data_IF_115527252766
#
_entry.id   IF_115527252766
#
_cell.length_a   1.000
_cell.length_b   1.000
_cell.length_c   1.000
_cell.angle_alpha   90.00
_cell.angle_beta   90.00
_cell.angle_gamma   90.00
#
_symmetry.space_group_name_H-M   'P 1'
#
loop_
_entity.id
_entity.type
_entity.pdbx_description
1 polymer ?
#
# COMPACT_ATOMS: atom_id res chain seq x y z
N UNK A 1 20.00 -11.18 -28.19
CA UNK A 1 18.48 -10.63 -28.29
C UNK A 1 18.24 -9.71 -27.05
N UNK A 2 17.95 -10.32 -25.94
CA UNK A 2 17.63 -9.19 -24.78
C UNK A 2 18.77 -8.23 -24.10
N UNK A 3 20.06 -9.03 -23.99
CA UNK A 3 21.35 -8.05 -23.72
C UNK A 3 21.48 -7.04 -24.52
N UNK A 4 21.09 -7.40 -26.21
CA UNK A 4 21.21 -6.13 -27.53
C UNK A 4 20.35 -4.66 -26.81
N UNK A 5 19.80 -5.33 -26.33
CA UNK A 5 18.21 -4.09 -25.84
C UNK A 5 18.78 -3.59 -24.51
N UNK A 6 18.91 -4.32 -23.62
CA UNK A 6 19.59 -4.14 -22.32
C UNK A 6 20.89 -3.21 -22.16
N UNK A 7 21.91 -3.61 -23.80
CA UNK A 7 22.61 -2.30 -23.51
C UNK A 7 22.67 -1.39 -23.58
N UNK A 8 21.28 -0.87 -24.81
CA UNK A 8 20.96 0.33 -24.96
C UNK A 8 19.91 1.33 -23.52
N UNK A 9 18.77 0.23 -23.19
CA UNK A 9 18.49 0.58 -21.97
C UNK A 9 18.25 -0.35 -20.71
N UNK A 10 19.64 0.03 -20.17
CA UNK A 10 19.68 -0.64 -19.14
C UNK A 10 18.90 -0.66 -18.02
N UNK A 11 18.70 -1.89 -17.07
CA UNK A 11 17.64 -1.67 -16.51
C UNK A 11 16.15 -1.38 -17.09
N UNK A 12 15.89 -2.06 -17.66
CA UNK A 12 14.26 -2.16 -18.48
C UNK A 12 14.08 -3.10 -18.05
N UNK A 13 12.88 -3.61 -17.23
CA UNK A 13 11.94 -4.55 -16.45
C UNK A 13 11.88 -5.36 -17.03
N UNK A 14 10.87 -4.73 -18.03
CA UNK A 14 9.83 -5.86 -18.88
C UNK A 14 10.83 -6.88 -19.80
N UNK A 15 12.29 -6.12 -20.24
CA UNK A 15 13.21 -6.97 -20.85
C UNK A 15 13.81 -8.33 -20.04
N UNK A 16 14.42 -7.96 -18.90
CA UNK A 16 14.56 -8.83 -18.21
C UNK A 16 13.67 -10.00 -17.81
N UNK A 17 12.57 -9.17 -17.12
CA UNK A 17 11.65 -10.57 -17.22
C UNK A 17 10.87 -11.07 -18.21
N UNK A 18 10.68 -10.75 -19.46
CA UNK A 18 10.78 -11.81 -20.63
C UNK A 18 12.09 -12.45 -20.79
N UNK A 19 13.35 -12.22 -20.69
CA UNK A 19 14.63 -12.79 -20.46
C UNK A 19 14.79 -14.06 -19.70
N UNK A 20 14.06 -13.69 -18.11
CA UNK A 20 14.20 -14.42 -17.36
C UNK A 20 12.83 -15.58 -17.11
N UNK A 21 11.35 -15.03 -18.05
CA UNK A 21 11.07 -16.01 -18.63
C UNK A 21 11.03 -16.94 -19.77
N UNK A 22 11.98 -16.49 -20.32
CA UNK A 22 12.58 -17.43 -21.96
C UNK A 22 13.75 -18.54 -20.82
N UNK A 23 14.38 -18.26 -20.28
CA UNK A 23 15.11 -18.95 -19.76
C UNK A 23 14.69 -20.02 -18.95
N UNK A 24 13.62 -20.10 -17.61
CA UNK A 24 12.42 -20.67 -17.42
C UNK A 24 12.26 -21.74 -18.85
N UNK A 25 11.68 -22.19 -19.71
CA UNK A 25 11.25 -22.52 -20.79
C UNK A 25 12.33 -23.06 -21.23
N UNK A 26 13.65 -22.43 -21.81
CA UNK A 26 14.65 -23.51 -22.38
C UNK A 26 15.38 -24.13 -21.19
N UNK A 27 15.88 -23.85 -20.14
CA UNK A 27 16.17 -24.92 -19.15
C UNK A 27 15.02 -25.37 -18.37
N UNK A 28 15.91 -26.68 -18.13
CA UNK A 28 14.64 -27.59 -17.27
C UNK A 28 15.19 -27.50 -15.49
N UNK A 29 15.67 -26.66 -15.42
CA UNK A 29 15.43 -25.39 -13.98
C UNK A 29 15.25 -24.34 -13.63
N UNK A 30 15.53 -23.93 -12.78
CA UNK A 30 15.45 -22.64 -12.26
C UNK A 30 16.67 -21.52 -11.76
N UNK A 31 17.41 -22.53 -11.80
CA UNK A 31 18.72 -21.87 -11.23
C UNK A 31 19.60 -20.43 -12.55
N UNK A 32 19.21 -20.70 -13.69
CA UNK A 32 19.73 -19.80 -14.82
C UNK A 32 18.40 -18.11 -14.85
N UNK A 33 17.63 -18.94 -13.96
CA UNK A 33 16.52 -17.42 -14.07
C UNK A 33 16.77 -16.63 -12.93
N UNK A 34 17.06 -17.38 -12.08
CA UNK A 34 17.51 -17.35 -10.58
C UNK A 34 18.61 -16.06 -10.94
N UNK A 35 19.83 -16.53 -11.37
CA UNK A 35 21.05 -16.19 -11.11
C UNK A 35 20.69 -14.56 -12.39
N UNK A 36 19.91 -14.59 -13.43
CA UNK A 36 19.99 -13.26 -14.25
C UNK A 36 18.97 -12.61 -13.37
N UNK A 37 18.07 -12.69 -12.42
CA UNK A 37 17.40 -11.89 -11.61
C UNK A 37 18.27 -11.30 -10.37
N UNK A 38 19.38 -12.03 -9.76
CA UNK A 38 20.31 -11.55 -8.92
C UNK A 38 21.12 -10.46 -9.62
N UNK A 39 21.62 -10.87 -10.37
CA UNK A 39 22.67 -9.86 -11.49
C UNK A 39 22.13 -8.68 -11.26
N UNK A 40 20.75 -8.80 -11.90
CA UNK A 40 20.09 -7.41 -12.44
C UNK A 40 20.15 -6.56 -10.49
N UNK A 41 19.13 -7.45 -9.62
CA UNK A 41 19.03 -6.97 -8.42
C UNK A 41 20.46 -6.54 -7.66
N UNK A 42 21.70 -6.80 -7.73
CA UNK A 42 22.78 -6.37 -7.40
C UNK A 42 23.53 -5.41 -8.25
N UNK A 43 23.37 -5.40 -9.50
CA UNK A 43 22.91 -4.16 -10.22
C UNK A 43 22.59 -2.85 -10.07
N UNK A 44 23.37 -1.85 -10.27
CA UNK A 44 23.56 -0.66 -9.83
C UNK A 44 23.16 0.38 -11.61
N UNK A 45 22.04 -0.51 -12.24
CA UNK A 45 21.65 0.12 -13.22
C UNK A 45 20.18 -0.46 -13.01
N UNK A 46 19.47 -0.87 -11.86
CA UNK A 46 18.65 -0.84 -11.60
C UNK A 46 17.56 0.20 -10.67
N UNK A 47 16.85 1.24 -10.66
CA UNK A 47 16.48 1.55 -9.51
C UNK A 47 15.65 0.89 -8.28
N UNK A 48 15.11 1.35 -7.41
CA UNK A 48 15.16 0.68 -6.30
C UNK A 48 13.45 0.05 -6.45
N UNK A 49 12.65 0.56 -7.49
CA UNK A 49 11.16 0.20 -7.86
C UNK A 49 11.78 -1.07 -8.47
N UNK A 50 12.30 -1.10 -9.85
CA UNK A 50 12.83 -2.23 -10.83
C UNK A 50 13.65 -2.99 -9.99
N UNK A 51 14.81 -3.21 -8.76
CA UNK A 51 14.85 -4.18 -7.68
C UNK A 51 13.98 -4.71 -7.13
N UNK A 52 12.83 -3.65 -6.52
CA UNK A 52 11.54 -4.66 -5.78
C UNK A 52 10.94 -5.20 -6.68
N UNK A 53 10.94 -4.92 -7.95
CA UNK A 53 9.92 -6.15 -8.91
C UNK A 53 10.79 -7.06 -9.19
N UNK A 54 11.76 -7.03 -9.73
CA UNK A 54 12.69 -8.35 -9.87
C UNK A 54 12.78 -9.21 -8.39
N UNK A 55 12.90 -8.85 -7.19
CA UNK A 55 13.10 -9.24 -5.94
C UNK A 55 11.60 -10.40 -5.74
N UNK A 56 10.15 -9.12 -6.30
CA UNK A 56 9.19 -9.69 -6.47
C UNK A 56 8.84 -11.50 -7.15
N UNK A 57 9.21 -11.19 -8.37
CA UNK A 57 9.56 -12.13 -9.70
C UNK A 57 10.38 -13.52 -9.03
N UNK A 58 11.33 -13.34 -8.43
CA UNK A 58 12.54 -14.28 -7.83
C UNK A 58 11.31 -14.98 -6.51
N UNK A 59 10.84 -14.13 -5.80
CA UNK A 59 10.33 -14.54 -4.50
C UNK A 59 9.52 -15.39 -5.24
N UNK A 60 8.27 -15.21 -6.72
CA UNK A 60 7.31 -16.03 -6.75
C UNK A 60 7.63 -17.19 -8.00
N UNK A 61 8.80 -16.98 -8.42
CA UNK A 61 9.56 -18.13 -9.08
C UNK A 61 10.07 -19.66 -7.90
N UNK A 62 10.33 -18.88 -7.05
CA UNK A 62 10.84 -19.59 -5.10
C UNK A 62 9.21 -20.29 -4.82
N UNK A 63 8.49 -19.55 -5.05
CA UNK A 63 7.13 -19.80 -4.81
C UNK A 63 5.98 -21.20 -5.80
N UNK A 64 5.89 -20.50 -6.87
CA UNK A 64 4.90 -20.90 -7.61
C UNK A 64 5.67 -22.31 -8.46
N UNK A 65 7.25 -22.04 -8.78
CA UNK A 65 7.98 -23.28 -9.40
C UNK A 65 8.67 -24.51 -8.87
N UNK A 66 9.28 -23.61 -7.60
CA UNK A 66 10.15 -24.64 -6.15
C UNK A 66 9.45 -24.89 -5.71
N UNK A 67 7.98 -24.92 -5.46
CA UNK A 67 6.85 -25.37 -4.56
C UNK A 67 7.58 -24.86 -3.07
N UNK A 68 8.15 -23.61 -2.82
CA UNK A 68 8.38 -23.45 -1.35
C UNK A 68 8.00 -22.44 -0.91
N UNK A 69 6.97 -22.29 -0.34
CA UNK A 69 5.69 -20.97 0.29
C UNK A 69 7.03 -20.67 1.50
N UNK A 70 7.73 -21.50 2.25
CA UNK A 70 8.23 -20.97 3.37
C UNK A 70 9.17 -20.38 3.15
N UNK A 71 10.15 -20.29 2.18
CA UNK A 71 11.10 -19.87 1.81
C UNK A 71 11.06 -18.30 0.84
N UNK A 72 9.50 -18.15 0.20
CA UNK A 72 9.01 -17.04 0.08
C UNK A 72 8.85 -16.26 0.91
N UNK A 73 7.78 -16.96 2.02
CA UNK A 73 7.60 -15.84 3.06
C UNK A 73 8.78 -15.47 3.69
N UNK A 74 9.88 -15.96 3.87
CA UNK A 74 11.29 -15.49 4.82
C UNK A 74 11.82 -14.49 3.92
N UNK A 75 11.72 -14.35 2.50
CA UNK A 75 12.17 -13.56 1.35
C UNK A 75 11.52 -12.45 1.49
N UNK A 76 10.03 -12.51 1.72
CA UNK A 76 8.74 -11.21 1.59
C UNK A 76 9.61 -10.61 3.26
N UNK A 77 9.59 -10.90 3.97
CA UNK A 77 9.77 -10.35 5.61
C UNK A 77 11.20 -9.90 5.52
N UNK A 78 12.44 -10.53 4.81
CA UNK A 78 13.43 -9.82 5.07
C UNK A 78 13.70 -8.42 4.14
N UNK A 79 12.71 -8.51 2.97
CA UNK A 79 12.88 -7.27 2.04
C UNK A 79 11.92 -6.42 2.17
N UNK A 80 11.00 -6.40 3.16
CA UNK A 80 10.20 -5.59 3.33
C UNK A 80 10.44 -4.29 4.34
N UNK A 81 11.20 -4.04 4.73
CA UNK A 81 12.30 -2.96 5.11
C UNK A 81 13.34 -2.29 4.19
N UNK A 82 13.07 -2.91 3.10
CA UNK A 82 13.90 -2.32 2.04
C UNK A 82 13.20 -1.61 0.90
N UNK A 83 12.20 -2.25 0.67
CA UNK A 83 10.74 -1.82 -0.38
C UNK A 83 9.73 -1.10 0.28
N UNK A 84 9.54 -0.06 0.99
CA UNK A 84 8.59 0.46 1.84
C UNK A 84 7.69 1.44 0.71
N UNK A 85 7.98 1.80 -0.20
CA UNK A 85 7.44 2.55 -1.36
C UNK A 85 7.23 1.62 -2.16
N UNK A 86 7.46 0.62 -2.34
CA UNK A 86 7.19 -0.10 -3.71
C UNK A 86 5.32 -0.71 -3.44
N UNK A 87 4.74 -0.33 -4.15
CA UNK A 87 3.34 -0.83 -4.72
C UNK A 87 3.53 -2.10 -4.86
N UNK A 88 4.26 -2.38 -5.90
CA UNK A 88 4.26 -3.72 -6.63
C UNK A 88 4.53 -4.62 -5.81
N UNK A 89 5.48 -4.36 -4.38
CA UNK A 89 5.95 -5.89 -3.30
C UNK A 89 5.00 -5.75 -2.57
N UNK A 90 4.27 -5.03 -2.41
CA UNK A 90 3.27 -5.20 -1.08
C UNK A 90 2.13 -5.44 -1.54
N UNK A 91 1.49 -5.63 -2.72
CA UNK A 91 0.57 -6.17 -3.16
C UNK A 91 0.66 -7.74 -3.75
N UNK A 92 1.69 -7.98 -3.95
CA UNK A 92 2.20 -9.29 -4.23
C UNK A 92 2.95 -10.03 -3.20
N UNK A 93 3.06 -9.95 -1.68
CA UNK A 93 3.40 -9.89 -0.50
C UNK A 93 1.50 -10.26 0.31
N UNK A 94 0.65 -9.58 -0.23
CA UNK A 94 -0.48 -9.40 0.43
C UNK A 94 -1.28 -10.92 -0.59
N UNK A 95 -0.86 -10.61 -1.83
CA UNK A 95 -1.69 -11.59 -2.56
C UNK A 95 -0.94 -13.02 -2.13
N UNK A 96 0.31 -12.81 -2.39
CA UNK A 96 0.96 -14.29 -1.99
C UNK A 96 0.45 -14.87 -0.52
N UNK A 97 0.42 -14.03 0.86
CA UNK A 97 -0.42 -14.98 2.01
C UNK A 97 -1.94 -15.49 1.59
N UNK A 98 -2.54 -14.79 0.74
CA UNK A 98 -4.00 -15.15 0.73
C UNK A 98 -4.30 -16.15 -0.03
N UNK A 99 -3.34 -16.34 -1.49
CA UNK A 99 -3.39 -17.76 -2.13
C UNK A 99 -2.64 -19.16 -1.31
N UNK A 100 -1.97 -18.80 -0.11
CA UNK A 100 -1.62 -19.95 0.38
C UNK A 100 -2.86 -21.19 0.82
N UNK A 101 -2.70 -22.18 0.50
CA UNK A 101 -3.64 -23.08 1.04
C UNK A 101 -4.13 -22.97 2.12
N UNK A 102 -5.45 -23.43 2.73
CA UNK A 102 -5.79 -22.98 4.03
C UNK A 102 -6.35 -24.66 4.17
N UNK A 103 -6.00 -25.46 5.17
CA UNK A 103 -7.19 -26.21 5.83
C UNK A 103 -7.52 -25.74 7.09
N UNK A 104 -8.58 -26.48 7.47
CA UNK A 104 -9.04 -26.41 8.77
C UNK A 104 -8.75 -25.52 10.21
N UNK A 105 -7.25 -26.81 10.08
CA UNK A 105 -6.52 -26.83 11.13
C UNK A 105 -5.64 -25.67 11.22
N UNK A 106 -5.05 -25.16 10.27
CA UNK A 106 -4.34 -24.42 9.74
C UNK A 106 -4.87 -22.79 9.26
N UNK A 107 -6.04 -22.52 9.81
CA UNK A 107 -6.95 -21.45 9.05
C UNK A 107 -6.68 -20.15 10.11
N UNK A 108 -6.77 -20.10 11.19
CA UNK A 108 -6.39 -19.33 11.99
C UNK A 108 -4.90 -19.03 11.88
N UNK A 109 -3.90 -19.57 11.83
CA UNK A 109 -2.55 -19.09 11.17
C UNK A 109 -2.48 -18.39 10.31
N UNK A 110 -2.97 -18.82 8.70
CA UNK A 110 -3.13 -18.15 7.73
C UNK A 110 -3.90 -16.66 7.90
N UNK A 111 -4.81 -16.79 8.72
CA UNK A 111 -5.40 -15.32 8.53
C UNK A 111 -4.53 -14.61 9.65
N UNK A 112 -4.11 -15.19 10.85
CA UNK A 112 -3.03 -14.16 11.74
C UNK A 112 -1.93 -13.49 10.66
N UNK A 113 -1.39 -14.49 9.75
CA UNK A 113 -0.18 -14.24 8.68
C UNK A 113 -0.57 -12.86 7.86
N UNK A 114 -1.75 -13.25 7.55
CA UNK A 114 -2.07 -12.29 6.50
C UNK A 114 -2.77 -11.19 7.12
N UNK A 115 -3.22 -10.71 8.30
CA UNK A 115 -3.43 -9.74 9.17
C UNK A 115 -2.33 -9.35 9.72
N UNK A 116 -1.26 -9.49 9.96
CA UNK A 116 0.12 -9.24 10.24
C UNK A 116 0.81 -8.34 8.79
N UNK A 117 0.45 -9.06 7.83
CA UNK A 117 0.89 -7.77 6.43
C UNK A 117 0.17 -7.34 6.24
N UNK A 118 -1.01 -7.05 6.51
CA UNK A 118 -1.59 -5.62 6.88
C UNK A 118 -1.57 -4.47 7.52
N UNK A 119 -1.04 -5.39 8.96
CA UNK A 119 -0.91 -4.49 10.03
C UNK A 119 0.76 -3.59 9.68
N UNK A 120 1.58 -4.47 8.92
CA UNK A 120 2.33 -4.28 8.62
C UNK A 120 2.65 -2.94 7.03
N UNK A 121 2.01 -3.36 6.47
CA UNK A 121 1.45 -2.38 5.56
C UNK A 121 0.74 -1.14 5.75
N UNK A 122 -0.01 -1.04 6.89
CA UNK A 122 -0.45 0.14 7.44
C UNK A 122 0.59 1.06 8.30
N UNK A 123 1.38 0.32 9.30
CA UNK A 123 2.33 0.98 10.14
C UNK A 123 3.78 1.02 9.42
N UNK A 124 3.82 0.63 8.44
CA UNK A 124 5.72 0.78 7.90
C UNK A 124 5.80 1.06 6.33
N UNK A 125 4.80 0.64 5.94
CA UNK A 125 4.69 0.62 4.47
C UNK A 125 4.77 2.79 4.03
N UNK A 126 5.60 3.16 3.19
CA UNK A 126 5.36 4.72 2.61
C UNK A 126 4.70 4.69 1.17
N UNK A 127 3.62 3.66 1.10
CA UNK A 127 2.28 4.06 -0.14
C UNK A 127 1.36 5.43 0.38
N UNK A 128 1.07 5.57 -0.62
CA UNK A 128 0.19 6.92 -0.68
C UNK A 128 -0.98 6.22 -0.17
N UNK A 129 -1.95 7.15 0.40
CA UNK A 129 -2.62 6.73 1.53
C UNK A 129 -4.01 6.03 0.79
N UNK A 130 -4.11 6.07 -0.46
CA UNK A 130 -5.26 5.23 -1.12
C UNK A 130 -5.25 4.28 -1.89
N UNK A 131 -3.80 4.27 -1.84
CA UNK A 131 -3.26 2.61 -2.37
C UNK A 131 -3.37 1.65 -0.95
N UNK A 132 -3.48 2.13 0.00
CA UNK A 132 -2.91 1.42 1.80
C UNK A 132 -4.73 0.80 2.02
N UNK A 133 -5.37 2.10 1.74
CA UNK A 133 -7.02 2.02 1.72
C UNK A 133 -7.26 0.55 0.70
N UNK A 134 -7.16 0.77 -0.55
CA UNK A 134 -7.55 -0.33 -1.92
C UNK A 134 -6.47 -1.61 -1.18
N UNK A 135 -5.70 -1.75 -0.43
CA UNK A 135 -4.90 -2.99 -0.10
C UNK A 135 -5.83 -3.33 0.95
N UNK A 136 -6.34 -2.28 1.84
CA UNK A 136 -6.99 -2.82 3.34
C UNK A 136 -8.69 -3.45 2.65
N UNK A 137 -8.83 -2.78 1.59
CA UNK A 137 -10.30 -3.32 0.92
C UNK A 137 -10.51 -4.66 0.57
N UNK A 138 -9.28 -4.88 -0.33
CA UNK A 138 -8.74 -6.53 -0.59
C UNK A 138 -8.94 -7.35 0.42
N UNK A 139 -8.43 -6.88 1.95
CA UNK A 139 -8.21 -7.64 2.92
C UNK A 139 -9.74 -7.58 3.36
N UNK A 140 -10.17 -6.32 3.41
CA UNK A 140 -11.82 -6.94 4.30
C UNK A 140 -12.55 -7.62 3.43
N UNK A 141 -12.68 -7.81 1.83
CA UNK A 141 -13.31 -8.91 0.92
C UNK A 141 -13.17 -10.11 1.50
N UNK A 142 -11.81 -10.34 1.47
CA UNK A 142 -10.96 -11.57 2.53
C UNK A 142 -11.62 -12.17 3.36
N UNK A 143 -11.79 -11.02 4.52
CA UNK A 143 -12.63 -10.95 5.93
C UNK A 143 -13.64 -11.75 5.69
N UNK A 144 -14.67 -11.07 4.74
CA UNK A 144 -16.33 -11.68 4.78
C UNK A 144 -16.32 -12.84 3.82
N UNK A 145 -15.21 -13.18 3.15
CA UNK A 145 -15.37 -14.43 2.10
C UNK A 145 -14.84 -15.35 2.53
N UNK A 146 -13.91 -15.10 3.26
CA UNK A 146 -12.52 -16.32 3.31
C UNK A 146 -12.28 -16.56 4.82
N UNK A 147 -12.58 -15.86 5.94
CA UNK A 147 -12.24 -15.62 7.43
C UNK A 147 -12.93 -16.82 7.74
N UNK A 148 -11.76 -18.20 8.31
CA UNK A 148 -12.17 -19.40 9.38
C UNK A 148 -12.47 -18.55 10.49
N UNK A 149 -12.87 -17.42 11.05
CA UNK A 149 -12.44 -17.39 12.29
C UNK A 149 -14.19 -16.36 12.41
N UNK A 150 -14.59 -16.77 13.98
CA UNK A 150 -15.65 -15.89 14.27
C UNK A 150 -15.46 -14.59 14.46
N UNK A 151 -14.74 -13.96 15.06
CA UNK A 151 -13.89 -12.66 15.07
C UNK A 151 -13.65 -11.76 13.95
N UNK A 152 -13.87 -12.00 12.55
CA UNK A 152 -13.62 -11.54 11.34
C UNK A 152 -14.66 -10.42 11.10
N UNK A 153 -15.89 -10.25 11.52
CA UNK A 153 -16.79 -9.24 11.30
C UNK A 153 -16.06 -8.11 12.45
N UNK A 154 -15.64 -8.51 13.56
CA UNK A 154 -15.34 -7.11 14.67
C UNK A 154 -13.93 -7.01 13.45
N UNK A 155 -13.30 -7.37 12.96
CA UNK A 155 -11.93 -6.71 12.64
C UNK A 155 -12.04 -6.19 11.74
N UNK A 156 -13.35 -6.33 10.72
CA UNK A 156 -13.76 -5.83 9.51
C UNK A 156 -13.85 -4.40 9.80
N UNK A 157 -15.03 -4.33 11.33
CA UNK A 157 -15.60 -3.11 11.40
C UNK A 157 -14.78 -2.48 12.22
N UNK A 158 -13.42 -2.86 12.47
CA UNK A 158 -12.48 -1.95 13.08
C UNK A 158 -12.03 -1.41 12.24
N UNK A 159 -11.42 -1.78 10.55
CA UNK A 159 -10.97 -1.82 9.51
C UNK A 159 -12.20 -0.39 8.65
N UNK A 160 -13.09 -0.94 8.76
CA UNK A 160 -14.12 0.28 8.31
C UNK A 160 -14.04 1.12 8.62
N UNK A 161 -14.28 1.38 10.05
CA UNK A 161 -13.93 2.78 10.62
C UNK A 161 -12.90 3.52 10.26
N UNK A 162 -11.32 2.59 10.64
CA UNK A 162 -10.13 3.54 10.16
C UNK A 162 -9.97 3.74 8.83
N UNK A 163 -10.59 3.27 7.65
CA UNK A 163 -10.34 3.48 6.07
C UNK A 163 -11.51 3.95 6.13
N UNK A 164 -12.92 3.85 5.93
CA UNK A 164 -13.96 4.42 5.17
C UNK A 164 -14.84 5.70 6.04
N UNK A 165 -14.45 5.51 7.37
CA UNK A 165 -15.16 6.13 8.69
C UNK A 165 -14.22 7.89 8.07
N UNK A 166 -15.17 8.67 8.69
CA UNK A 166 -14.51 9.99 9.28
C UNK A 166 -13.34 10.33 9.91
N UNK A 167 -12.66 11.29 9.73
CA UNK A 167 -11.28 11.70 10.14
C UNK A 167 -11.69 11.22 12.41
N UNK A 168 -12.74 11.84 12.97
CA UNK A 168 -13.49 11.74 13.93
C UNK A 168 -13.64 10.41 14.35
N UNK A 169 -13.61 9.38 13.94
CA UNK A 169 -13.77 8.28 14.74
C UNK A 169 -12.14 7.37 13.73
N UNK A 170 -11.37 7.32 13.36
CA UNK A 170 -10.02 7.14 12.90
C UNK A 170 -9.64 7.12 14.30
N UNK A 171 -9.50 6.09 15.31
CA UNK A 171 -8.29 5.94 16.56
C UNK A 171 -7.00 5.85 16.10
N UNK A 172 -6.59 5.16 14.67
CA UNK A 172 -4.93 4.57 14.66
C UNK A 172 -4.71 5.49 13.86
N UNK A 173 -5.16 6.38 12.80
CA UNK A 173 -4.54 7.77 12.16
C UNK A 173 -4.37 8.93 13.02
N UNK A 174 -5.38 8.93 14.30
CA UNK A 174 -5.26 10.06 14.61
C UNK A 174 -3.72 9.61 15.87
N UNK A 175 -3.59 7.90 16.77
CA UNK A 175 -1.93 7.38 17.00
C UNK A 175 -0.60 7.91 16.47
N UNK A 176 -0.79 7.98 15.04
CA UNK A 176 0.24 8.56 14.30
C UNK A 176 0.45 9.78 13.95
N UNK A 177 -0.21 10.67 14.20
CA UNK A 177 -0.54 12.22 14.02
C UNK A 177 0.25 12.54 15.88
N UNK A 178 -0.77 12.12 16.48
CA UNK A 178 -0.01 12.30 17.60
C UNK A 178 1.43 12.69 18.33
N UNK A 179 2.58 13.69 19.05
CA UNK A 179 3.51 13.90 18.85
C UNK A 179 3.57 12.51 20.43
N UNK A 180 2.91 12.62 21.43
CA UNK A 180 3.11 11.45 22.31
C UNK A 180 2.53 9.82 21.95
N UNK A 181 2.14 9.97 20.86
CA UNK A 181 1.32 8.46 20.66
C UNK A 181 -0.07 8.17 21.28
N UNK A 182 -0.36 8.81 22.24
CA UNK A 182 -1.73 8.87 22.37
C UNK A 182 -2.61 9.72 21.58
N UNK A 183 -4.06 8.79 21.11
CA UNK A 183 -5.06 9.31 20.50
C UNK A 183 -5.46 10.67 21.17
N UNK A 184 -5.63 10.86 22.63
CA UNK A 184 -6.44 11.61 23.61
C UNK A 184 -6.13 12.84 23.67
N UNK A 185 -4.84 13.31 22.99
CA UNK A 185 -3.88 14.35 22.99
C UNK A 185 -4.22 14.90 21.55
N UNK A 186 -3.92 14.32 20.53
CA UNK A 186 -4.55 14.73 19.49
C UNK A 186 -6.55 14.90 19.03
N UNK A 187 -6.88 14.29 19.74
CA UNK A 187 -8.37 14.92 20.04
C UNK A 187 -8.66 15.95 20.58
N UNK A 188 -7.79 15.97 21.98
CA UNK A 188 -7.67 17.65 23.08
C UNK A 188 -7.48 19.07 21.97
N UNK A 189 -6.58 18.68 21.13
CA UNK A 189 -6.10 19.11 19.90
C UNK A 189 -7.37 19.56 18.60
N UNK A 190 -7.83 18.46 18.61
CA UNK A 190 -8.96 18.32 17.55
C UNK A 190 -10.33 19.19 18.09
N UNK A 191 -10.87 18.89 19.74
CA UNK A 191 -11.78 19.93 19.76
C UNK A 191 -11.70 21.11 20.27
N UNK A 192 -10.30 21.64 20.13
CA UNK A 192 -9.85 23.07 19.96
C UNK A 192 -9.79 23.64 18.52
N UNK A 193 -9.96 23.09 17.70
CA UNK A 193 -9.95 23.69 16.13
C UNK A 193 -11.28 22.76 16.07
N UNK A 194 -12.41 22.92 16.42
CA UNK A 194 -14.14 22.42 15.83
C UNK A 194 -13.42 21.28 15.06
N UNK A 195 -13.18 20.00 15.77
CA UNK A 195 -12.95 18.57 14.94
C UNK A 195 -12.62 18.67 14.00
N UNK A 196 -11.30 20.04 13.46
CA UNK A 196 -10.47 19.70 12.18
C UNK A 196 -8.95 19.58 12.57
N UNK A 197 -8.93 18.48 12.10
CA UNK A 197 -7.38 18.00 11.73
C UNK A 197 -5.89 18.72 11.70
N UNK A 198 -5.80 19.96 11.95
CA UNK A 198 -4.56 21.38 11.73
C UNK A 198 -4.78 22.18 10.87
N UNK A 199 -6.03 22.93 10.60
CA UNK A 199 -6.03 24.07 10.13
C UNK A 199 -6.21 24.85 11.16
N UNK A 200 -5.40 25.57 11.60
CA UNK A 200 -5.54 26.65 12.45
C UNK A 200 -6.76 27.79 11.47
N UNK A 201 -7.60 27.93 12.62
CA UNK A 201 -9.11 28.56 11.54
C UNK A 201 -8.07 30.26 11.32
N UNK A 202 -7.70 30.68 10.62
CA UNK A 202 -7.55 32.00 10.40
C UNK A 202 -8.72 32.74 10.31
N UNK A 203 -9.25 33.34 10.55
CA UNK A 203 -10.41 34.17 10.47
C UNK A 203 -10.37 35.07 9.12
N UNK A 204 -9.31 35.40 9.27
CA UNK A 204 -8.98 36.45 7.87
C UNK A 204 -8.76 35.84 6.03
N UNK A 205 -8.89 34.44 6.05
CA UNK A 205 -9.01 33.80 5.00
C UNK A 205 -10.50 33.55 5.09
N UNK A 206 -10.91 33.27 5.94
CA UNK A 206 -12.76 32.79 5.73
C UNK A 206 -13.33 34.02 5.13
N UNK A 207 -13.16 35.78 5.99
CA UNK A 207 -13.24 37.03 4.95
C UNK A 207 -13.26 36.70 3.72
N UNK A 208 -11.76 36.13 3.09
CA UNK A 208 -11.78 36.33 1.78
C UNK A 208 -12.21 34.97 0.83
N UNK A 209 -13.36 34.30 1.47
CA UNK A 209 -14.35 32.99 0.81
C UNK A 209 -13.18 32.54 0.47
N UNK A 210 -11.97 32.05 0.83
CA UNK A 210 -11.36 30.83 0.67
C UNK A 210 -12.00 29.94 1.68
N UNK A 211 -11.97 28.20 1.06
CA UNK A 211 -12.21 27.52 2.06
C UNK A 211 -10.93 26.45 3.14
N UNK A 212 -10.99 26.54 4.50
CA UNK A 212 -9.80 25.94 5.06
C UNK A 212 -9.89 24.36 4.45
N UNK A 213 -10.66 23.85 3.86
CA UNK A 213 -10.51 22.70 3.17
C UNK A 213 -10.03 21.97 2.08
N UNK A 214 -9.71 23.14 1.61
CA UNK A 214 -9.08 23.40 0.41
C UNK A 214 -7.76 22.74 0.76
N UNK A 215 -6.93 22.60 1.41
CA UNK A 215 -5.33 22.33 1.72
C UNK A 215 -5.47 20.92 1.78
N UNK A 216 -6.68 20.57 2.59
CA UNK A 216 -6.77 18.66 2.94
C UNK A 216 -6.70 17.95 1.42
N UNK A 217 -7.66 18.67 0.65
CA UNK A 217 -7.66 17.73 -0.93
C UNK A 217 -6.65 17.72 -1.82
N UNK A 218 -6.33 19.08 -1.36
CA UNK A 218 -4.41 19.20 -2.45
C UNK A 218 -3.58 18.04 -1.63
N UNK A 219 -3.36 18.18 -0.43
CA UNK A 219 -2.66 17.13 0.25
C UNK A 219 -2.98 15.28 0.06
N UNK A 220 -4.18 15.36 -0.09
CA UNK A 220 -4.77 13.58 -0.44
C UNK A 220 -4.87 13.48 -1.84
N UNK A 221 -4.41 14.47 -3.10
CA UNK A 221 -4.72 14.13 -4.33
C UNK A 221 -5.99 14.17 -4.88
N UNK A 222 -7.25 14.68 -3.98
CA UNK A 222 -8.36 15.05 -4.11
C UNK A 222 -8.63 16.75 -5.19
N UNK A 223 -9.50 16.44 -5.69
CA UNK A 223 -10.23 18.17 -5.74
C UNK A 223 -10.78 18.63 -5.17
N UNK A 224 -10.63 19.60 -4.54
CA UNK A 224 -11.64 20.51 -3.79
C UNK A 224 -13.15 20.25 -4.19
N UNK A 225 -14.02 20.04 -3.53
CA UNK A 225 -15.34 20.36 -3.57
C UNK A 225 -15.47 21.85 -4.08
N UNK A 226 -16.06 22.26 -5.34
CA UNK A 226 -16.38 23.69 -5.83
C UNK A 226 -17.36 24.32 -4.42
N UNK A 227 -15.98 25.23 -3.84
CA UNK A 227 -17.23 26.13 -2.95
C UNK A 227 -17.92 27.67 -3.36
N UNK A 228 -19.12 27.11 -3.08
CA UNK A 228 -20.15 27.74 -3.91
C UNK A 228 -19.92 28.71 -2.70
N UNK A 229 -18.92 30.14 -2.63
CA UNK A 229 -19.48 31.32 -2.39
C UNK A 229 -19.92 32.28 -3.76
N UNK A 230 -21.28 32.45 -3.77
CA UNK A 230 -22.27 33.48 -4.60
C UNK A 230 -20.79 35.37 -4.83
N UNK A 231 -20.34 34.74 -6.53
CA UNK A 231 -20.24 35.93 -6.99
C UNK A 231 -21.82 35.40 -8.03
N UNK A 232 -22.94 36.58 -7.50
CA UNK A 232 -23.44 36.86 -8.69
C UNK A 232 -22.82 38.31 -9.37
N UNK A 233 -22.32 38.24 -10.16
CA UNK A 233 -22.50 39.23 -11.39
C UNK A 233 -23.76 39.70 -11.61
N UNK A 234 -24.13 40.61 -10.81
CA UNK A 234 -25.48 41.33 -11.33
C UNK A 234 -25.36 41.84 -12.84
N UNK A 235 -25.41 40.64 -13.78
CA UNK A 235 -26.03 41.04 -15.41
C UNK A 235 -26.84 42.02 -15.46
N UNK A 236 -25.98 43.48 -15.64
CA UNK A 236 -26.61 44.82 -15.58
C UNK A 236 -27.64 44.62 -17.15
N UNK A 237 -28.78 44.39 -17.07
CA UNK A 237 -29.55 44.13 -18.45
C UNK A 237 -29.97 45.94 -18.14
N UNK A 238 -29.75 46.95 -19.11
CA UNK A 238 -29.89 47.89 -19.66
C UNK A 238 -29.08 49.11 -19.46
#
# INVERSE_FOLDING_TARGET
MFESILVKLPGHLETIISWVNMERRLSSGIDNSIAILKRFIDSNTCDIYAKAALTTEWIRLIWKIKGSPEEARKMFQKNASIYLDSRYFWINYLMFEMEQPVSPDTAKNAHNRISEVITLIRKTARLPPLVIKDLTHVYMVYLLERAPIPGAILEYNRLDREVNGPFSVQIENKQKLSEDGDAKTYERKLRLTNGHPGVEINEADIRAGKSPYDKYYIEQGEIPPITVGHNVQQESYS
#
